data_IF_005559752307
#
_entry.id   IF_005559752307
#
_cell.length_a   1.000
_cell.length_b   1.000
_cell.length_c   1.000
_cell.angle_alpha   90.00
_cell.angle_beta   90.00
_cell.angle_gamma   90.00
#
_symmetry.space_group_name_H-M   'P 1'
#
loop_
_entity.id
_entity.type
_entity.pdbx_description
1 polymer ?
#
# COMPACT_ATOMS: atom_id res chain seq x y z
N UNK A 1 -3.51 -18.84 -5.41
CA UNK A 1 -2.29 -18.90 -4.47
C UNK A 1 -2.78 -19.07 -3.15
N UNK A 2 -3.07 -19.22 -1.85
CA UNK A 2 -3.42 -18.55 -0.69
C UNK A 2 -2.30 -18.11 0.35
N UNK A 3 -2.59 -17.45 1.26
CA UNK A 3 -1.15 -17.15 2.44
C UNK A 3 -2.41 -16.81 3.17
N UNK A 4 -1.42 -16.68 4.43
CA UNK A 4 -1.91 -16.11 6.06
C UNK A 4 -0.76 -15.46 6.58
N UNK A 5 -1.22 -14.61 6.98
CA UNK A 5 -0.75 -13.59 8.11
C UNK A 5 -0.98 -13.45 9.46
N UNK A 6 0.01 -13.69 10.58
CA UNK A 6 -0.51 -13.45 12.12
C UNK A 6 0.16 -12.50 12.24
N UNK A 7 -0.58 -12.18 13.20
CA UNK A 7 0.02 -10.77 14.27
C UNK A 7 -1.05 -10.56 15.54
N UNK A 8 -0.21 -11.01 16.88
CA UNK A 8 -0.83 -11.11 17.69
C UNK A 8 -2.62 -12.19 17.64
N UNK A 9 -3.39 -11.53 18.03
CA UNK A 9 -4.91 -11.92 17.79
C UNK A 9 -5.33 -11.87 16.30
N UNK A 10 -4.51 -11.26 15.84
CA UNK A 10 -5.06 -10.73 14.12
C UNK A 10 -4.51 -11.99 13.51
N UNK A 11 -5.60 -12.24 12.38
CA UNK A 11 -5.33 -13.74 11.74
C UNK A 11 -5.27 -12.71 10.05
N UNK A 12 -5.25 -12.63 9.09
CA UNK A 12 -5.11 -12.10 7.81
C UNK A 12 -5.74 -13.29 6.26
N UNK A 13 -6.04 -13.60 6.16
CA UNK A 13 -6.39 -14.53 5.08
C UNK A 13 -5.63 -13.40 3.62
N UNK A 14 -5.04 -13.99 2.88
CA UNK A 14 -5.06 -13.74 1.20
C UNK A 14 -4.91 -14.94 0.09
N UNK A 15 -5.76 -14.56 -0.93
CA UNK A 15 -5.95 -15.04 -1.90
C UNK A 15 -5.38 -14.57 -2.92
N UNK A 16 -4.23 -14.84 -3.49
CA UNK A 16 -3.95 -14.42 -5.27
C UNK A 16 -4.68 -14.73 -6.22
N UNK A 17 -5.83 -14.38 -7.24
CA UNK A 17 -5.98 -15.10 -7.73
C UNK A 17 -5.48 -14.63 -9.31
N UNK A 18 -4.39 -15.75 -10.21
CA UNK A 18 -3.75 -15.25 -11.23
C UNK A 18 -4.81 -15.18 -12.90
N UNK A 19 -4.91 -14.65 -13.51
CA UNK A 19 -5.35 -14.64 -14.67
C UNK A 19 -4.46 -15.36 -15.45
N UNK A 20 -5.16 -16.37 -16.72
CA UNK A 20 -5.01 -17.01 -17.54
C UNK A 20 -3.67 -15.85 -18.59
N UNK A 21 -4.07 -15.13 -18.64
CA UNK A 21 -3.06 -14.10 -19.45
C UNK A 21 -2.01 -13.48 -18.47
N UNK A 22 -2.12 -13.41 -17.10
CA UNK A 22 -1.17 -12.66 -16.72
C UNK A 22 0.49 -13.63 -17.32
N UNK A 23 1.17 -12.72 -17.54
CA UNK A 23 1.07 -11.31 -16.36
C UNK A 23 0.71 -9.89 -17.14
N UNK A 24 0.27 -10.22 -18.86
CA UNK A 24 0.17 -8.85 -19.21
C UNK A 24 -1.92 -8.63 -18.31
N UNK A 25 -2.59 -9.81 -17.68
CA UNK A 25 -3.62 -8.88 -17.02
C UNK A 25 -2.87 -9.13 -15.60
N UNK A 26 -3.52 -7.94 -14.65
CA UNK A 26 -3.21 -8.38 -13.36
C UNK A 26 -4.15 -9.32 -12.70
N UNK A 27 -3.45 -10.10 -11.43
CA UNK A 27 -3.54 -10.72 -10.78
C UNK A 27 -5.04 -10.19 -10.10
N UNK A 28 -5.87 -10.62 -9.50
CA UNK A 28 -6.81 -10.48 -8.35
C UNK A 28 -6.64 -10.99 -6.81
N UNK A 29 -6.23 -9.71 -5.99
CA UNK A 29 -5.94 -10.26 -4.36
C UNK A 29 -7.35 -9.80 -3.68
N UNK A 30 -7.93 -11.04 -3.21
CA UNK A 30 -8.95 -10.80 -2.23
C UNK A 30 -8.24 -11.39 -0.68
N UNK A 31 -8.52 -10.83 0.38
CA UNK A 31 -8.48 -10.71 1.44
C UNK A 31 -9.33 -11.23 2.46
N UNK A 32 -10.39 -12.29 1.94
CA UNK A 32 -11.02 -12.89 2.83
C UNK A 32 -12.16 -12.27 3.56
N UNK A 33 -13.13 -12.96 4.45
CA UNK A 33 -13.95 -12.44 5.42
C UNK A 33 -12.82 -11.69 6.66
N UNK A 34 -12.47 -10.55 6.36
CA UNK A 34 -11.93 -9.77 7.31
C UNK A 34 -12.12 -9.79 9.13
N UNK A 35 -11.55 -10.47 9.97
CA UNK A 35 -11.80 -10.31 11.15
C UNK A 35 -10.40 -9.23 11.60
N UNK A 36 -10.85 -7.85 12.36
CA UNK A 36 -10.20 -7.42 12.96
C UNK A 36 -9.25 -6.44 11.38
N UNK A 37 -9.54 -5.85 10.51
CA UNK A 37 -9.41 -4.90 9.64
C UNK A 37 -10.55 -4.32 8.78
N UNK A 38 -10.38 -3.03 8.78
CA UNK A 38 -11.71 -2.44 8.21
C UNK A 38 -11.18 -2.29 6.92
N UNK A 39 -12.35 -2.58 5.49
CA UNK A 39 -12.35 -3.12 4.47
C UNK A 39 -12.28 -2.05 3.51
N UNK A 40 -11.39 -0.53 3.88
CA UNK A 40 -10.96 0.33 3.43
C UNK A 40 -9.25 0.12 3.26
N UNK A 41 -8.91 -0.37 4.39
CA UNK A 41 -7.81 -1.14 4.41
C UNK A 41 -7.11 -2.14 3.82
N UNK A 42 -7.89 -3.31 3.39
CA UNK A 42 -8.25 -4.54 2.46
C UNK A 42 -8.07 -3.81 1.02
N UNK A 43 -8.67 -3.08 0.69
CA UNK A 43 -9.18 -2.72 -0.70
C UNK A 43 -7.62 -1.77 -0.80
N UNK A 44 -6.88 -0.94 0.42
CA UNK A 44 -5.90 -0.56 0.02
C UNK A 44 -4.76 -1.23 -0.26
N UNK A 45 -4.33 -2.10 0.38
CA UNK A 45 -3.37 -3.09 0.70
C UNK A 45 -3.56 -3.88 -0.97
N UNK A 46 -5.05 -4.35 -1.39
CA UNK A 46 -4.93 -4.80 -2.16
C UNK A 46 -4.44 -4.20 -4.15
N UNK A 47 -5.17 -3.06 -3.81
CA UNK A 47 -4.47 -2.15 -4.64
C UNK A 47 -2.91 -2.24 -4.88
N UNK A 48 -1.96 -2.12 -3.68
CA UNK A 48 -0.73 -2.30 -3.53
C UNK A 48 -0.19 -3.14 -3.93
N UNK A 49 -0.55 -4.46 -3.89
CA UNK A 49 0.09 -5.81 -3.87
C UNK A 49 -0.05 -6.23 -5.72
N UNK A 50 -1.32 -5.95 -5.89
CA UNK A 50 -1.46 -5.55 -7.32
C UNK A 50 -0.48 -4.92 -8.34
N UNK A 51 -0.77 -3.35 -7.90
CA UNK A 51 0.57 -2.94 -8.14
C UNK A 51 1.96 -3.19 -8.38
N UNK A 52 2.41 -3.68 -6.73
CA UNK A 52 3.77 -3.94 -6.85
C UNK A 52 4.34 -5.26 -7.81
N UNK A 53 3.12 -6.10 -7.88
CA UNK A 53 3.14 -7.57 -8.78
C UNK A 53 3.23 -7.38 -10.42
N UNK A 54 2.50 -6.53 -10.76
CA UNK A 54 2.53 -6.02 -11.97
C UNK A 54 4.33 -5.40 -12.09
N UNK A 55 4.92 -5.16 -11.35
CA UNK A 55 6.58 -4.36 -11.40
C UNK A 55 7.50 -5.17 -11.05
N UNK A 56 7.39 -6.18 -10.67
CA UNK A 56 8.05 -6.99 -9.64
C UNK A 56 7.60 -8.91 -9.58
N UNK A 57 8.54 -9.88 -8.86
CA UNK A 57 7.61 -11.06 -8.57
C UNK A 57 6.61 -10.76 -7.87
N UNK A 58 5.82 -11.74 -7.72
CA UNK A 58 4.63 -12.09 -6.80
C UNK A 58 5.44 -12.50 -5.15
N UNK A 59 6.47 -12.79 -4.91
CA UNK A 59 7.15 -13.01 -3.86
C UNK A 59 7.47 -11.80 -3.42
N UNK A 60 8.58 -11.20 -4.15
CA UNK A 60 8.55 -9.72 -3.91
C UNK A 60 7.53 -8.71 -3.14
N UNK A 61 6.50 -8.84 -4.16
CA UNK A 61 5.33 -7.52 -3.82
C UNK A 61 4.40 -8.04 -2.51
N UNK A 62 4.22 -10.00 -2.16
CA UNK A 62 3.90 -10.26 -1.07
C UNK A 62 4.93 -9.91 0.14
N UNK A 63 6.12 -10.27 0.32
CA UNK A 63 7.06 -9.70 0.78
C UNK A 63 7.05 -8.29 1.49
N UNK A 64 6.94 -7.23 -0.12
CA UNK A 64 6.86 -6.01 0.67
C UNK A 64 5.33 -5.66 0.96
N UNK A 65 4.46 -6.08 0.96
CA UNK A 65 3.07 -6.11 1.70
C UNK A 65 3.17 -6.17 3.17
N UNK A 66 3.79 -7.58 3.13
CA UNK A 66 4.11 -7.70 4.61
C UNK A 66 4.66 -6.96 5.47
N UNK A 67 5.58 -5.80 5.35
CA UNK A 67 6.77 -5.01 5.57
C UNK A 67 5.87 -3.95 5.86
N UNK A 68 4.94 -3.29 4.77
CA UNK A 68 4.16 -2.30 4.82
C UNK A 68 2.91 -2.37 6.23
N UNK A 69 2.24 -3.91 6.39
CA UNK A 69 1.25 -3.85 7.11
C UNK A 69 2.39 -3.88 8.60
N UNK A 70 3.22 -4.79 8.67
CA UNK A 70 3.78 -4.76 10.06
C UNK A 70 4.15 -3.05 10.31
N UNK A 71 4.77 -2.20 9.81
CA UNK A 71 4.11 -0.83 10.31
C UNK A 71 3.22 -0.02 10.28
N UNK A 72 2.11 -0.07 9.76
CA UNK A 72 1.17 -0.10 9.64
C UNK A 72 0.52 -0.15 11.63
N UNK A 73 0.66 -1.80 11.35
CA UNK A 73 0.14 -2.31 12.63
C UNK A 73 1.12 -1.23 14.39
N UNK A 74 2.37 -0.82 13.89
CA UNK A 74 3.23 0.11 14.42
C UNK A 74 2.58 1.27 14.53
N UNK A 75 2.06 1.41 14.05
CA UNK A 75 0.68 2.92 14.16
C UNK A 75 1.78 4.13 13.16
N UNK A 76 2.35 3.42 12.28
CA UNK A 76 3.17 4.03 10.71
C UNK A 76 1.92 4.35 9.96
N UNK A 77 1.00 5.93 9.92
CA UNK A 77 0.43 6.19 8.95
C UNK A 77 0.98 6.17 6.96
N UNK A 78 0.16 5.17 6.07
CA UNK A 78 0.70 5.37 5.39
C UNK A 78 0.19 6.79 4.09
N UNK A 79 1.68 6.73 3.22
CA UNK A 79 1.58 7.88 2.44
C UNK A 79 -0.07 8.11 1.51
N UNK A 80 -0.23 8.99 1.67
CA UNK A 80 -2.17 9.45 1.24
C UNK A 80 -1.66 9.49 -0.69
N UNK A 81 -0.61 9.59 -1.05
CA UNK A 81 -0.18 9.27 -2.96
C UNK A 81 0.11 8.10 -3.28
N UNK A 82 0.63 7.23 -2.59
CA UNK A 82 0.81 6.42 -3.05
C UNK A 82 0.69 4.95 -2.07
N UNK A 83 -0.31 5.59 -1.35
CA UNK A 83 -1.00 4.57 -0.41
C UNK A 83 0.03 3.41 0.51
N UNK A 84 1.21 3.67 0.92
CA UNK A 84 2.06 3.09 1.51
C UNK A 84 2.94 3.60 2.67
N UNK A 85 3.27 2.65 3.46
CA UNK A 85 4.14 3.50 4.10
C UNK A 85 5.76 3.05 3.75
N UNK A 86 6.07 2.07 3.19
CA UNK A 86 7.45 2.19 2.33
C UNK A 86 6.97 2.73 0.89
N UNK A 87 7.88 3.92 0.76
CA UNK A 87 8.10 3.67 -0.82
C UNK A 87 8.59 3.06 -1.20
N UNK A 88 7.78 2.79 -2.69
CA UNK A 88 8.62 1.24 -3.80
C UNK A 88 9.83 1.47 -3.85
N UNK A 89 10.40 2.30 -4.25
CA UNK A 89 11.43 2.13 -4.77
C UNK A 89 12.72 2.75 -3.52
N UNK A 90 12.82 3.72 -3.02
CA UNK A 90 13.39 4.27 -1.89
C UNK A 90 13.73 3.36 -0.74
N UNK A 91 12.20 2.90 -0.34
CA UNK A 91 11.79 2.20 1.14
C UNK A 91 12.16 2.95 2.44
N UNK A 92 11.82 4.33 1.94
CA UNK A 92 11.67 5.52 2.98
C UNK A 92 10.31 5.67 3.54
N UNK A 93 10.50 5.91 5.17
CA UNK A 93 8.86 6.37 5.41
C UNK A 93 8.17 7.74 5.23
N UNK A 94 7.51 7.90 5.41
CA UNK A 94 6.15 9.23 4.89
C UNK A 94 6.97 9.77 6.11
N UNK A 95 7.71 11.47 5.76
CA UNK A 95 7.74 12.01 6.90
C UNK A 95 7.66 13.66 6.65
N UNK A 96 7.46 13.93 5.20
CA UNK A 96 7.30 15.17 4.94
C UNK A 96 5.87 15.72 5.76
N UNK A 97 5.12 16.31 6.95
CA UNK A 97 3.87 16.55 7.37
C UNK A 97 3.46 17.52 6.91
N UNK A 98 1.67 17.37 6.17
CA UNK A 98 1.16 18.67 6.08
C UNK A 98 0.94 19.35 7.24
N UNK A 99 1.55 21.32 7.42
CA UNK A 99 0.64 21.45 8.64
C UNK A 99 -0.81 21.68 9.09
N UNK A 100 -1.85 21.91 7.87
CA UNK A 100 -3.09 21.93 7.96
C UNK A 100 -3.79 20.25 8.69
N UNK A 101 -3.22 19.26 7.53
CA UNK A 101 -4.23 18.14 8.12
C UNK A 101 -3.52 17.03 8.68
N UNK A 102 -2.00 17.37 9.32
CA UNK A 102 -1.24 16.67 9.61
C UNK A 102 -0.62 14.86 8.81
N UNK A 103 -1.32 15.01 7.61
CA UNK A 103 -1.06 13.62 6.96
C UNK A 103 0.67 13.52 6.54
N UNK A 104 0.99 12.31 6.72
CA UNK A 104 2.37 12.87 6.10
C UNK A 104 2.81 12.07 4.88
N UNK A 105 3.65 12.36 3.95
CA UNK A 105 4.11 12.11 2.63
C UNK A 105 5.52 11.75 2.50
N UNK A 106 6.01 10.97 1.13
CA UNK A 106 7.11 10.79 0.85
C UNK A 106 7.59 11.70 -0.05
N UNK A 107 8.95 12.02 0.38
CA UNK A 107 9.19 13.12 -0.40
C UNK A 107 9.01 13.02 -2.15
N UNK A 108 9.71 11.94 -2.34
CA UNK A 108 8.94 11.35 -3.76
C UNK A 108 8.30 11.74 -4.24
N UNK A 109 6.97 11.38 -2.97
CA UNK A 109 5.38 10.98 -3.59
C UNK A 109 4.96 12.28 -3.77
N UNK A 110 5.72 13.47 -2.90
CA UNK A 110 5.15 14.78 -3.30
C UNK A 110 5.52 15.99 -3.85
N UNK A 111 7.20 15.58 -4.37
CA UNK A 111 7.88 16.44 -5.28
C UNK A 111 7.06 16.08 -6.51
N UNK A 112 7.03 14.48 -6.78
CA UNK A 112 5.92 13.98 -8.12
C UNK A 112 4.65 14.83 -8.36
N UNK A 113 3.54 14.77 -7.10
CA UNK A 113 2.51 15.58 -7.33
C UNK A 113 2.08 16.69 -7.81
N UNK A 114 3.50 17.72 -6.65
CA UNK A 114 3.16 19.31 -7.57
C UNK A 114 4.36 19.36 -8.88
N UNK A 115 4.81 18.43 -9.31
CA UNK A 115 5.54 18.60 -10.47
C UNK A 115 4.35 18.39 -11.37
N UNK A 116 3.31 17.43 -11.33
CA UNK A 116 2.59 16.71 -12.26
C UNK A 116 1.25 17.80 -12.21
N UNK A 117 0.68 17.94 -10.66
CA UNK A 117 -0.83 18.76 -10.31
C UNK A 117 -0.80 19.91 -11.12
N UNK A 118 0.53 21.14 -11.01
CA UNK A 118 0.54 22.70 -11.56
C UNK A 118 0.05 23.10 -10.24
N UNK A 119 0.04 22.32 -9.18
CA UNK A 119 -0.68 23.00 -7.69
C UNK A 119 0.28 22.98 -6.67
N UNK A 120 0.71 24.12 -5.75
CA UNK A 120 1.48 23.84 -4.85
C UNK A 120 0.61 23.01 -3.26
N UNK A 121 -0.26 22.71 -3.66
CA UNK A 121 -1.09 22.73 -2.36
C UNK A 121 -1.43 21.13 -2.17
N UNK A 122 -1.17 21.16 -0.72
CA UNK A 122 -1.58 19.73 0.20
C UNK A 122 -2.44 18.91 -0.78
N UNK A 123 -2.21 17.53 -1.83
CA UNK A 123 -3.28 17.13 -1.80
C UNK A 123 -4.64 16.28 -1.17
N UNK A 124 -4.31 16.13 0.01
CA UNK A 124 -5.69 16.02 1.20
C UNK A 124 -6.29 17.96 1.39
N UNK A 125 -6.24 18.47 1.22
CA UNK A 125 -6.26 19.91 1.58
C UNK A 125 -7.26 20.95 0.70
N UNK A 126 -6.74 20.76 -0.18
CA UNK A 126 -6.93 21.04 -1.58
C UNK A 126 -8.29 21.10 -2.02
#
# INVERSE_FOLDING_TARGET
VTSSYTRDECVIEMTLKYDAAYPLRALAVDFGSHQGIEEKTARRWALQLRASASLKSTHAAVLGWRENVDLEFDGVEPCPICYGVLHPKSKRLPHLECRQCHNKFHASCLAHWFSTSHKHLCVVCQ
#
